data_IF_712506547618
#
_entry.id   IF_712506547618
#
_cell.length_a   1.000
_cell.length_b   1.000
_cell.length_c   1.000
_cell.angle_alpha   90.00
_cell.angle_beta   90.00
_cell.angle_gamma   90.00
#
_symmetry.space_group_name_H-M   'P 1'
#
loop_
_entity.id
_entity.type
_entity.pdbx_description
1 polymer ?
#
# COMPACT_ATOMS: atom_id res chain seq x y z
N UNK A 1 -30.14 8.99 2.20
CA UNK A 1 -28.71 9.41 3.09
C UNK A 1 -28.80 10.36 4.11
N UNK A 2 -28.79 11.83 3.81
CA UNK A 2 -29.26 12.92 4.36
C UNK A 2 -30.30 12.41 5.56
N UNK A 3 -31.54 12.75 5.31
CA UNK A 3 -32.48 12.26 6.14
C UNK A 3 -32.83 11.31 6.98
N UNK A 4 -32.60 10.51 6.75
CA UNK A 4 -32.04 8.96 7.71
C UNK A 4 -31.16 9.30 9.13
N UNK A 5 -29.87 10.26 8.32
CA UNK A 5 -28.69 9.89 8.72
C UNK A 5 -28.75 11.24 10.06
N UNK A 6 -30.39 12.42 9.87
CA UNK A 6 -30.52 13.42 10.55
C UNK A 6 -31.62 12.49 12.12
N UNK A 7 -31.96 11.41 10.96
CA UNK A 7 -33.28 11.00 12.19
C UNK A 7 -32.17 10.20 12.68
N UNK A 8 -31.31 9.35 12.86
CA UNK A 8 -30.93 8.41 13.62
C UNK A 8 -29.90 9.43 14.79
N UNK A 9 -29.22 10.59 14.01
CA UNK A 9 -28.78 11.07 14.98
C UNK A 9 -29.57 12.12 16.14
N UNK A 10 -31.16 12.35 15.60
CA UNK A 10 -31.62 12.81 16.16
C UNK A 10 -32.15 12.02 17.49
N UNK A 11 -32.36 10.96 17.54
CA UNK A 11 -32.69 9.18 18.49
C UNK A 11 -31.27 9.27 19.44
N UNK A 12 -30.09 9.19 18.92
CA UNK A 12 -28.99 8.80 19.62
C UNK A 12 -27.76 10.16 18.91
N UNK A 13 -27.66 10.83 19.45
CA UNK A 13 -26.15 11.49 18.92
C UNK A 13 -24.57 10.82 19.13
N UNK A 14 -24.60 9.95 19.92
CA UNK A 14 -23.33 8.87 20.37
C UNK A 14 -22.81 8.03 19.52
N UNK A 15 -23.92 7.45 18.83
CA UNK A 15 -23.46 6.63 17.33
C UNK A 15 -22.77 7.21 16.42
N UNK A 16 -22.08 6.19 15.70
CA UNK A 16 -21.54 6.28 13.87
C UNK A 16 -22.31 6.50 13.27
N UNK A 17 -22.80 6.90 12.05
CA UNK A 17 -23.32 6.95 11.39
C UNK A 17 -22.71 6.87 9.75
N UNK A 18 -22.87 5.59 9.26
CA UNK A 18 -22.40 4.82 8.07
C UNK A 18 -23.19 5.07 7.17
N UNK A 19 -22.26 5.96 5.92
CA UNK A 19 -23.08 6.00 4.70
C UNK A 19 -22.31 5.52 3.70
N UNK A 20 -23.30 4.40 2.60
CA UNK A 20 -23.09 3.28 1.74
C UNK A 20 -23.32 3.81 0.63
N UNK A 21 -22.58 3.29 -0.46
CA UNK A 21 -22.44 3.81 -1.89
C UNK A 21 -23.78 3.57 -3.00
N UNK A 22 -23.06 3.93 -3.86
CA UNK A 22 -23.80 2.56 -5.14
C UNK A 22 -23.12 2.16 -5.84
N UNK A 23 -23.69 1.05 -6.88
CA UNK A 23 -23.26 0.03 -7.53
C UNK A 23 -22.26 -0.92 -6.89
N UNK A 24 -23.16 -1.65 -6.00
CA UNK A 24 -22.95 -2.63 -4.21
C UNK A 24 -21.83 -1.80 -3.53
N UNK A 25 -22.21 -0.71 -3.05
CA UNK A 25 -20.89 0.20 -2.20
C UNK A 25 -20.23 0.18 -2.52
N UNK A 26 -19.64 0.62 -3.69
CA UNK A 26 -18.36 0.20 -4.61
C UNK A 26 -18.10 1.67 -4.83
N UNK A 27 -19.21 2.36 -5.34
CA UNK A 27 -19.31 4.17 -6.37
C UNK A 27 -19.41 5.22 -4.80
N UNK A 28 -18.74 5.68 -4.28
CA UNK A 28 -19.23 7.23 -3.75
C UNK A 28 -18.28 8.61 -4.38
N UNK A 29 -18.13 8.18 -5.79
CA UNK A 29 -18.05 9.13 -6.59
C UNK A 29 -18.80 10.67 -6.77
N UNK A 30 -19.81 9.77 -6.45
CA UNK A 30 -20.91 11.34 -6.44
C UNK A 30 -20.75 11.99 -5.33
N UNK A 31 -20.26 11.80 -4.32
CA UNK A 31 -20.10 12.68 -3.34
C UNK A 31 -19.49 14.40 -3.12
N UNK A 32 -18.61 13.91 -4.34
CA UNK A 32 -17.64 14.57 -4.83
C UNK A 32 -18.14 16.19 -5.50
N UNK A 33 -19.65 16.16 -6.32
CA UNK A 33 -20.44 16.84 -6.66
C UNK A 33 -21.80 17.35 -5.90
N UNK A 34 -22.24 15.94 -4.85
CA UNK A 34 -22.87 16.49 -4.05
C UNK A 34 -22.83 15.70 -2.82
N UNK A 35 -22.09 16.58 -2.04
CA UNK A 35 -21.70 16.75 -0.96
C UNK A 35 -22.46 16.39 0.32
N UNK A 36 -22.44 15.35 1.29
CA UNK A 36 -23.84 15.18 2.17
C UNK A 36 -23.88 16.35 3.08
N UNK A 37 -24.54 17.36 3.23
CA UNK A 37 -24.78 18.34 4.54
C UNK A 37 -25.61 17.88 5.63
N UNK A 38 -24.87 17.85 6.56
CA UNK A 38 -25.64 17.46 7.84
C UNK A 38 -25.25 18.22 8.75
N UNK A 39 -26.17 18.21 9.63
CA UNK A 39 -26.37 19.43 11.06
C UNK A 39 -25.15 18.91 11.77
N UNK A 40 -24.74 17.97 12.27
CA UNK A 40 -23.95 17.38 12.78
C UNK A 40 -22.19 16.89 11.69
N UNK A 41 -21.01 16.87 12.68
CA UNK A 41 -20.04 16.44 12.52
C UNK A 41 -18.96 15.68 13.31
N UNK A 42 -17.96 14.95 12.97
CA UNK A 42 -17.01 14.01 13.59
C UNK A 42 -17.94 12.61 13.89
N UNK A 43 -19.28 12.44 13.37
CA UNK A 43 -20.27 11.18 13.50
C UNK A 43 -19.97 9.90 11.80
N UNK A 44 -19.71 10.79 10.67
CA UNK A 44 -19.69 10.37 9.78
C UNK A 44 -18.85 9.38 9.23
N UNK A 45 -18.85 8.20 8.88
CA UNK A 45 -18.51 7.19 8.80
C UNK A 45 -19.08 6.58 6.66
N UNK A 46 -18.27 7.04 5.90
CA UNK A 46 -18.38 6.07 4.73
C UNK A 46 -17.98 4.83 4.36
N UNK A 47 -18.51 4.14 3.41
CA UNK A 47 -18.75 2.45 3.28
C UNK A 47 -18.31 1.87 2.50
N UNK A 48 -17.25 0.78 1.81
CA UNK A 48 -16.66 0.34 0.86
C UNK A 48 -16.86 -1.29 0.71
N UNK A 49 -17.42 -1.40 -0.20
CA UNK A 49 -17.46 -2.77 -0.81
C UNK A 49 -16.51 -3.28 -1.90
N UNK A 50 -15.69 -4.47 -1.28
CA UNK A 50 -14.52 -5.13 -2.31
C UNK A 50 -14.54 -6.99 -2.54
N UNK A 51 -15.08 -7.14 -3.65
CA UNK A 51 -14.80 -8.66 -4.05
C UNK A 51 -14.18 -9.17 -5.43
N UNK A 52 -13.52 -10.02 -5.44
CA UNK A 52 -12.34 -10.01 -6.14
C UNK A 52 -13.40 -10.01 -7.82
N UNK A 53 -14.22 -10.60 -7.75
CA UNK A 53 -15.59 -10.78 -9.03
C UNK A 53 -16.28 -9.57 -9.45
N UNK A 54 -16.35 -8.55 -8.71
CA UNK A 54 -16.53 -7.38 -9.13
C UNK A 54 -15.40 -6.42 -10.41
N UNK A 55 -14.44 -6.90 -10.18
CA UNK A 55 -13.15 -7.02 -10.81
C UNK A 55 -13.85 -7.84 -12.36
N UNK A 56 -14.28 -8.27 -12.51
CA UNK A 56 -14.56 -9.73 -13.30
C UNK A 56 -14.18 -11.29 -13.41
N UNK A 57 -14.89 -12.07 -13.69
CA UNK A 57 -14.91 -13.29 -13.53
C UNK A 57 -13.29 -13.89 -13.92
N UNK A 58 -12.58 -13.23 -14.84
CA UNK A 58 -11.51 -14.04 -15.58
C UNK A 58 -10.48 -12.63 -15.37
N UNK A 59 -10.74 -11.68 -14.43
CA UNK A 59 -9.38 -10.26 -14.75
C UNK A 59 -8.29 -10.90 -14.20
N UNK A 60 -8.37 -11.71 -12.71
CA UNK A 60 -6.95 -12.14 -12.19
C UNK A 60 -6.32 -13.43 -12.24
N UNK A 61 -7.41 -14.13 -13.42
CA UNK A 61 -7.15 -15.10 -13.91
C UNK A 61 -6.42 -15.46 -15.15
N UNK A 62 -6.62 -14.27 -16.26
CA UNK A 62 -5.56 -14.39 -17.49
C UNK A 62 -4.98 -12.97 -17.21
N UNK A 63 -5.23 -11.81 -16.54
CA UNK A 63 -4.32 -10.61 -16.71
C UNK A 63 -3.12 -11.11 -15.71
N UNK A 64 -2.32 -9.77 -16.24
CA UNK A 64 -1.27 -9.46 -15.15
C UNK A 64 -1.59 -9.34 -13.75
N UNK A 65 -0.88 -10.14 -13.27
CA UNK A 65 -0.71 -9.44 -11.78
C UNK A 65 -0.64 -7.80 -11.47
N UNK A 66 0.51 -7.17 -11.79
CA UNK A 66 0.25 -5.53 -11.79
C UNK A 66 -0.36 -4.80 -12.66
N UNK A 67 -0.63 -5.21 -13.56
CA UNK A 67 -2.19 -4.30 -14.35
C UNK A 67 -3.43 -4.05 -13.77
N UNK A 68 -3.86 -5.54 -13.62
CA UNK A 68 -4.85 -5.92 -12.57
C UNK A 68 -5.13 -5.35 -11.37
N UNK A 69 -3.72 -5.14 -10.64
CA UNK A 69 -3.72 -4.63 -9.21
C UNK A 69 -3.44 -3.06 -9.37
N UNK A 70 -2.90 -2.23 -10.53
CA UNK A 70 -3.34 -1.08 -10.77
C UNK A 70 -4.19 -0.34 -10.87
N UNK A 71 -4.85 -1.24 -11.89
CA UNK A 71 -6.37 -0.76 -12.61
C UNK A 71 -7.47 -0.53 -11.35
N UNK A 72 -7.64 -2.01 -10.17
CA UNK A 72 -8.35 -2.52 -9.18
C UNK A 72 -7.82 -1.06 -8.29
N UNK A 73 -6.53 -0.85 -8.10
CA UNK A 73 -6.03 0.34 -6.97
C UNK A 73 -6.53 1.65 -7.12
N UNK A 74 -6.64 1.85 -9.09
CA UNK A 74 -6.70 3.21 -9.56
C UNK A 74 -8.21 3.56 -9.38
N UNK A 75 -9.05 2.40 -9.77
CA UNK A 75 -10.41 2.52 -9.56
C UNK A 75 -11.00 2.77 -8.06
N UNK A 76 -10.68 1.91 -7.04
CA UNK A 76 -10.69 2.16 -5.50
C UNK A 76 -10.86 3.47 -5.05
N UNK A 77 -9.38 4.40 -5.44
CA UNK A 77 -8.93 5.29 -4.87
C UNK A 77 -9.80 6.73 -5.58
N UNK A 78 -10.46 6.23 -6.86
CA UNK A 78 -10.92 7.16 -7.88
C UNK A 78 -12.50 7.47 -7.08
N UNK A 79 -12.98 5.87 -7.12
CA UNK A 79 -14.51 6.17 -6.20
C UNK A 79 -14.38 6.42 -4.94
N UNK A 80 -13.92 5.77 -3.80
CA UNK A 80 -14.13 6.40 -2.39
C UNK A 80 -12.49 6.78 -1.86
N UNK A 81 -11.62 6.43 -1.94
CA UNK A 81 -10.43 7.07 -1.45
C UNK A 81 -10.24 8.18 -1.38
N UNK A 82 -10.25 8.98 -2.24
CA UNK A 82 -10.15 10.20 -2.40
C UNK A 82 -11.18 10.89 -0.52
N UNK A 83 -11.83 10.46 -0.59
CA UNK A 83 -12.65 10.82 1.18
C UNK A 83 -11.80 10.47 2.30
N UNK A 84 -10.33 9.37 2.13
CA UNK A 84 -9.34 9.37 3.45
C UNK A 84 -8.99 10.41 3.31
N UNK A 85 -8.15 11.17 1.94
CA UNK A 85 -7.71 12.45 1.56
C UNK A 85 -8.35 13.45 2.48
N UNK A 86 -9.61 13.56 2.53
CA UNK A 86 -10.34 14.81 3.15
C UNK A 86 -10.68 14.43 3.97
N UNK A 87 -10.29 13.73 4.82
CA UNK A 87 -9.99 13.66 6.25
C UNK A 87 -11.29 12.66 6.75
N UNK A 88 -12.04 12.03 5.86
CA UNK A 88 -13.53 11.48 6.33
C UNK A 88 -12.99 9.55 6.67
N UNK A 89 -13.29 9.15 7.48
CA UNK A 89 -12.92 7.52 7.64
C UNK A 89 -13.81 6.62 6.50
N UNK A 90 -13.17 5.98 6.03
CA UNK A 90 -13.77 5.03 4.99
C UNK A 90 -13.55 3.54 5.65
N UNK A 91 -14.62 2.57 6.25
CA UNK A 91 -15.11 1.31 6.13
C UNK A 91 -15.05 0.34 5.49
N UNK A 92 -14.69 -0.79 5.13
CA UNK A 92 -14.69 -1.84 4.25
C UNK A 92 -15.28 -2.58 4.89
N UNK A 93 -16.65 -2.43 4.54
CA UNK A 93 -17.22 -3.22 5.48
C UNK A 93 -17.70 -4.95 5.04
N UNK A 94 -17.51 -5.09 3.62
CA UNK A 94 -17.64 -6.50 2.89
C UNK A 94 -16.41 -6.58 1.52
N UNK A 95 -15.99 -7.68 2.24
CA UNK A 95 -14.63 -8.26 1.80
C UNK A 95 -14.82 -9.72 1.22
N UNK A 96 -14.81 -10.44 0.64
CA UNK A 96 -14.09 -12.34 0.41
C UNK A 96 -13.42 -12.61 -0.19
N UNK A 97 -13.21 -13.60 0.01
CA UNK A 97 -11.90 -14.71 -1.37
C UNK A 97 -12.28 -15.80 -0.73
N UNK A 98 -12.67 -16.81 -1.94
CA UNK A 98 -12.36 -18.10 -1.63
C UNK A 98 -11.65 -18.79 -1.45
N UNK A 99 -11.41 -19.56 -0.07
CA UNK A 99 -10.02 -20.29 0.50
C UNK A 99 -9.39 -21.61 0.58
N UNK A 100 -10.61 -22.33 -0.69
CA UNK A 100 -9.91 -23.54 -1.10
C UNK A 100 -9.13 -24.06 -1.55
N UNK A 101 -8.70 -22.93 -2.40
CA UNK A 101 -8.04 -22.93 -3.34
C UNK A 101 -8.67 -23.26 -4.77
N UNK A 102 -9.70 -23.42 -4.80
CA UNK A 102 -10.16 -24.18 -6.03
C UNK A 102 -10.55 -22.49 -6.84
N UNK A 103 -10.81 -21.38 -6.74
CA UNK A 103 -11.04 -20.14 -7.46
C UNK A 103 -9.72 -19.14 -7.46
N UNK A 104 -9.14 -19.78 -8.86
CA UNK A 104 -7.59 -18.70 -8.59
C UNK A 104 -8.09 -17.34 -8.89
N UNK A 105 -9.49 -16.91 -9.64
CA UNK A 105 -9.35 -15.61 -9.20
C UNK A 105 -9.19 -14.85 -8.19
N UNK A 106 -9.86 -15.57 -6.94
CA UNK A 106 -9.60 -15.33 -5.34
C UNK A 106 -8.73 -15.42 -4.84
N UNK A 107 -7.50 -16.52 -5.24
CA UNK A 107 -6.29 -16.74 -4.87
C UNK A 107 -4.80 -15.88 -4.71
N UNK A 108 -5.45 -15.27 -6.23
CA UNK A 108 -4.23 -14.43 -6.33
C UNK A 108 -4.90 -12.86 -6.17
N UNK A 109 -5.67 -12.69 -5.45
CA UNK A 109 -6.00 -11.71 -4.78
C UNK A 109 -6.14 -11.56 -3.20
N UNK A 110 -5.73 -12.81 -2.57
CA UNK A 110 -6.38 -13.11 -1.11
C UNK A 110 -5.76 -11.94 -0.26
N UNK A 111 -4.55 -11.13 -0.72
CA UNK A 111 -3.87 -10.21 0.70
C UNK A 111 -4.03 -9.08 0.09
N UNK A 112 -5.15 -8.93 -0.87
CA UNK A 112 -5.81 -7.18 -1.24
C UNK A 112 -5.97 -6.25 -0.47
N UNK A 113 -6.86 -7.11 0.57
CA UNK A 113 -7.12 -6.19 1.99
C UNK A 113 -5.87 -5.63 2.21
N UNK A 114 -5.09 -6.17 2.91
CA UNK A 114 -3.31 -6.01 3.29
C UNK A 114 -2.51 -5.40 2.71
N UNK A 115 -3.15 -5.54 1.45
CA UNK A 115 -2.79 -4.70 0.18
C UNK A 115 -2.90 -2.83 -0.16
N UNK A 116 -4.70 -2.79 0.31
CA UNK A 116 -5.69 -1.68 0.40
C UNK A 116 -5.47 -0.81 1.65
N UNK A 117 -5.00 -1.50 2.82
CA UNK A 117 -4.89 -1.25 4.26
C UNK A 117 -3.81 -0.42 4.50
N UNK A 118 -2.60 -0.75 3.98
CA UNK A 118 -1.72 0.19 3.39
C UNK A 118 -1.81 1.23 2.60
N UNK A 119 -2.64 0.96 1.66
CA UNK A 119 -2.44 2.89 0.88
C UNK A 119 -3.65 3.45 1.70
N UNK A 120 -4.32 3.35 2.44
CA UNK A 120 -5.01 3.93 3.55
C UNK A 120 -4.41 4.99 4.11
N UNK A 121 -3.88 5.91 3.58
CA UNK A 121 -3.28 6.62 3.83
C UNK A 121 -3.26 7.41 5.30
N UNK A 122 -2.69 7.66 6.63
CA UNK A 122 -2.49 6.97 7.32
C UNK A 122 -2.85 5.97 8.55
N UNK A 123 -2.84 5.21 9.32
CA UNK A 123 -2.88 5.40 10.58
C UNK A 123 -3.75 6.37 11.65
N UNK A 124 -4.66 6.95 10.81
CA UNK A 124 -4.51 8.54 11.77
C UNK A 124 -5.86 8.22 12.56
N UNK A 125 -5.61 7.64 13.56
CA UNK A 125 -5.58 7.73 14.89
C UNK A 125 -5.00 9.06 15.38
N UNK A 126 -4.62 9.29 16.30
CA UNK A 126 -4.48 10.33 17.21
C UNK A 126 -2.70 10.19 16.73
N UNK A 127 -2.38 11.38 16.03
CA UNK A 127 -0.76 11.43 15.40
C UNK A 127 0.14 11.50 16.63
N UNK A 128 0.39 10.42 17.12
CA UNK A 128 1.90 10.84 17.74
C UNK A 128 3.23 11.30 17.63
N UNK A 129 3.26 11.63 15.80
CA UNK A 129 4.32 11.65 15.79
C UNK A 129 4.25 13.19 14.54
N UNK A 130 5.26 13.42 13.84
CA UNK A 130 4.81 13.77 12.40
C UNK A 130 5.01 12.80 11.83
N UNK A 131 4.52 13.14 10.37
CA UNK A 131 4.41 12.13 9.22
C UNK A 131 5.92 11.98 8.93
N UNK A 132 6.05 10.63 8.30
CA UNK A 132 7.27 9.84 7.60
C UNK A 132 6.89 8.82 6.96
N UNK A 133 7.58 8.97 5.96
CA UNK A 133 7.73 7.64 5.14
C UNK A 133 8.39 6.18 5.84
N UNK A 134 7.30 5.33 5.42
CA UNK A 134 8.13 3.85 5.49
C UNK A 134 7.90 3.27 4.65
N UNK A 135 8.87 2.15 3.99
CA UNK A 135 8.79 1.45 3.14
C UNK A 135 8.40 -0.10 3.63
N UNK A 136 6.75 -0.15 3.09
CA UNK A 136 5.84 -1.13 3.88
C UNK A 136 5.48 -2.10 2.20
N UNK A 137 5.75 -3.58 2.70
CA UNK A 137 5.85 -4.60 2.18
C UNK A 137 4.71 -5.19 2.38
N UNK A 138 3.16 -4.97 1.26
CA UNK A 138 2.07 -5.28 1.14
C UNK A 138 1.26 -6.97 1.24
N UNK A 139 2.38 -8.23 1.10
CA UNK A 139 1.74 -9.28 1.21
C UNK A 139 1.83 -9.63 2.53
N UNK A 140 3.21 -8.93 3.77
CA UNK A 140 3.00 -9.06 5.14
C UNK A 140 2.40 -8.25 5.67
N UNK A 141 2.51 -7.84 5.97
CA UNK A 141 2.31 -6.48 6.37
C UNK A 141 3.47 -5.47 7.26
N UNK A 142 3.89 -6.05 6.89
CA UNK A 142 5.60 -5.32 7.50
C UNK A 142 6.11 -4.46 7.09
N UNK A 143 7.24 -3.80 7.72
CA UNK A 143 8.30 -2.48 6.87
C UNK A 143 9.58 -3.29 6.89
N UNK A 144 10.00 -2.31 6.29
CA UNK A 144 11.71 -2.46 6.55
C UNK A 144 12.15 -1.75 7.26
N UNK A 145 13.16 -2.54 7.70
CA UNK A 145 13.71 -2.44 9.67
C UNK A 145 15.40 -2.50 9.99
N UNK A 146 15.43 -2.66 10.60
CA UNK A 146 17.37 -2.89 10.90
C UNK A 146 17.34 -4.15 12.13
N UNK A 147 18.22 -5.19 11.31
CA UNK A 147 18.34 -6.19 11.99
C UNK A 147 20.09 -6.03 13.09
N UNK A 148 19.53 -5.42 14.19
CA UNK A 148 21.06 -4.53 15.24
C UNK A 148 22.13 -4.91 15.16
N UNK A 149 22.16 -6.54 14.91
CA UNK A 149 23.42 -7.40 14.84
C UNK A 149 23.94 -7.23 13.66
N UNK A 150 23.46 -7.16 12.42
CA UNK A 150 24.08 -7.89 10.90
C UNK A 150 23.90 -6.90 9.87
N UNK A 151 23.84 -5.88 9.75
CA UNK A 151 23.49 -4.92 9.20
C UNK A 151 23.14 -4.89 7.52
N UNK A 152 22.08 -6.44 7.87
CA UNK A 152 21.26 -6.44 7.38
C UNK A 152 19.72 -5.85 7.10
N UNK A 153 18.83 -5.41 5.62
CA UNK A 153 17.80 -5.08 6.51
C UNK A 153 17.22 -6.25 6.22
N UNK A 154 15.69 -6.19 6.95
CA UNK A 154 14.76 -7.26 6.92
C UNK A 154 13.54 -6.57 7.37
N UNK A 155 12.14 -7.37 7.18
CA UNK A 155 11.09 -7.06 7.06
C UNK A 155 10.93 -7.06 8.57
N UNK A 156 10.32 -6.57 9.30
CA UNK A 156 9.46 -6.23 10.76
C UNK A 156 8.56 -5.22 11.44
N UNK A 157 7.85 -5.03 12.31
CA UNK A 157 6.93 -4.01 12.49
C UNK A 157 7.51 -2.90 12.42
N UNK A 158 5.95 -2.17 11.77
CA UNK A 158 7.00 -0.54 10.75
C UNK A 158 6.59 0.25 12.09
N UNK A 159 6.61 0.13 13.02
CA UNK A 159 6.92 0.91 14.79
C UNK A 159 8.41 0.87 14.86
N UNK A 160 9.06 -0.06 14.19
CA UNK A 160 10.54 -0.34 14.42
C UNK A 160 11.62 -0.22 12.75
N UNK A 161 10.29 0.70 12.07
CA UNK A 161 11.14 1.09 10.48
C UNK A 161 11.78 1.75 10.89
N UNK A 162 12.94 2.41 9.99
CA UNK A 162 13.22 3.63 9.44
C UNK A 162 12.29 4.56 9.27
N UNK A 163 12.88 5.93 9.46
CA UNK A 163 12.01 6.75 8.38
C UNK A 163 12.89 7.13 7.83
N UNK A 164 12.10 7.19 6.31
CA UNK A 164 12.45 7.40 5.09
C UNK A 164 11.65 8.82 4.10
N UNK A 165 13.15 9.22 3.50
CA UNK A 165 12.66 9.99 2.48
C UNK A 165 13.31 9.80 1.14
N UNK A 166 12.13 10.18 0.12
CA UNK A 166 12.71 10.16 -1.50
C UNK A 166 12.69 11.35 -2.19
N UNK A 167 13.93 11.23 -2.22
CA UNK A 167 14.35 12.44 -3.23
C UNK A 167 13.86 12.62 -4.43
N UNK A 168 14.22 14.17 -5.10
CA UNK A 168 13.26 14.27 -6.98
C UNK A 168 14.50 13.69 -7.53
N UNK A 169 15.77 13.08 -6.88
CA UNK A 169 17.50 12.61 -7.58
C UNK A 169 16.69 10.95 -7.55
N UNK A 170 16.15 10.14 -7.04
CA UNK A 170 15.40 8.96 -6.66
C UNK A 170 16.31 8.46 -6.00
N UNK A 171 16.05 8.53 -4.56
CA UNK A 171 16.81 8.06 -3.98
C UNK A 171 16.77 7.87 -2.59
N UNK A 172 16.02 6.49 -1.98
CA UNK A 172 15.79 6.07 -1.11
C UNK A 172 16.99 6.50 0.06
N UNK A 173 16.43 7.63 1.01
CA UNK A 173 17.33 8.32 2.27
C UNK A 173 16.72 7.73 3.54
N UNK A 174 17.52 7.33 4.88
CA UNK A 174 17.14 6.90 6.30
C UNK A 174 17.04 8.97 6.85
N UNK A 175 16.03 9.40 6.81
CA UNK A 175 15.49 11.01 7.37
C UNK A 175 16.95 11.18 8.44
N UNK A 176 17.23 12.39 8.71
CA UNK A 176 18.36 12.66 9.70
C UNK A 176 19.54 11.94 9.87
N UNK A 177 20.08 11.09 8.18
CA UNK A 177 21.19 10.57 8.38
C UNK A 177 21.96 10.92 7.16
N UNK A 178 22.88 10.05 6.78
CA UNK A 178 23.59 10.59 5.20
C UNK A 178 23.42 8.93 4.59
N UNK A 179 22.63 8.13 5.31
CA UNK A 179 22.39 6.28 4.41
C UNK A 179 21.32 6.73 3.58
N UNK A 180 21.51 5.99 2.28
CA UNK A 180 20.62 5.60 1.82
C UNK A 180 20.08 3.96 1.53
N UNK A 181 19.44 4.14 0.75
CA UNK A 181 19.50 2.01 0.48
C UNK A 181 19.93 2.09 -0.63
N UNK A 182 20.91 0.79 -1.25
CA UNK A 182 21.80 0.48 -2.14
C UNK A 182 21.33 -0.66 -2.35
N UNK A 183 21.21 -1.09 -3.82
CA UNK A 183 21.27 -2.42 -4.45
C UNK A 183 22.22 -3.18 -4.21
N UNK A 184 21.95 -4.31 -3.74
CA UNK A 184 23.32 -4.98 -3.79
C UNK A 184 23.76 -5.38 -5.60
N UNK A 185 25.19 -5.62 -6.13
CA UNK A 185 25.26 -6.51 -7.31
C UNK A 185 25.25 -7.89 -6.96
N UNK A 186 24.10 -8.19 -7.70
CA UNK A 186 23.64 -9.43 -8.23
C UNK A 186 23.38 -10.73 -6.90
N UNK A 187 21.99 -11.29 -6.48
CA UNK A 187 22.41 -12.03 -5.42
C UNK A 187 22.47 -11.02 -3.86
N UNK A 188 23.12 -10.09 -4.06
CA UNK A 188 23.56 -9.89 -2.83
C UNK A 188 22.10 -8.95 -1.93
N UNK A 189 22.09 -9.32 -0.58
CA UNK A 189 21.25 -8.27 0.14
C UNK A 189 21.07 -6.71 0.12
N UNK A 190 19.98 -6.40 -0.19
CA UNK A 190 19.66 -4.58 -0.41
C UNK A 190 20.54 -4.22 1.51
N UNK A 191 21.33 -2.80 1.20
CA UNK A 191 22.19 -2.54 2.49
C UNK A 191 21.40 -0.85 1.97
N UNK A 192 22.46 -0.60 3.60
CA UNK A 192 22.21 1.12 3.98
C UNK A 192 23.83 1.57 3.37
N UNK A 193 23.38 2.30 2.59
CA UNK A 193 25.50 2.64 2.46
C UNK A 193 25.13 4.47 2.29
N UNK A 194 26.50 5.15 2.62
CA UNK A 194 26.80 6.48 2.60
C UNK A 194 26.99 6.66 0.76
N UNK A 195 27.02 6.08 0.12
CA UNK A 195 27.13 6.30 -1.22
C UNK A 195 26.05 6.90 -2.08
N UNK A 196 25.46 7.70 -1.80
CA UNK A 196 23.89 8.16 -2.42
C UNK A 196 23.82 8.74 -3.49
N UNK A 197 24.81 8.77 -4.64
CA UNK A 197 25.29 9.44 -5.81
C UNK A 197 25.28 8.11 -7.12
N UNK A 198 25.53 7.02 -6.54
CA UNK A 198 25.98 5.96 -7.16
C UNK A 198 24.89 5.71 -8.30
N UNK A 199 25.00 4.64 -8.88
CA UNK A 199 23.79 4.33 -10.22
C UNK A 199 22.85 3.02 -9.08
N UNK A 200 23.96 2.19 -8.41
CA UNK A 200 22.72 1.19 -7.39
C UNK A 200 22.11 2.08 -6.21
N UNK A 201 22.09 3.23 -6.34
CA UNK A 201 21.55 3.81 -4.99
C UNK A 201 20.30 4.94 -5.48
N UNK A 202 19.98 4.17 -7.28
CA UNK A 202 18.82 5.00 -7.64
C UNK A 202 17.76 4.01 -8.16
N UNK A 203 17.11 4.96 -7.30
CA UNK A 203 14.87 3.22 -7.56
C UNK A 203 14.07 4.38 -8.29
N UNK A 204 13.42 3.59 -8.75
CA UNK A 204 11.93 3.87 -9.33
C UNK A 204 11.19 3.30 -8.60
N UNK A 205 9.83 3.67 -8.88
CA UNK A 205 8.47 3.10 -8.71
C UNK A 205 8.78 2.73 -10.34
N UNK A 206 8.18 1.13 -10.57
CA UNK A 206 7.97 1.21 -11.61
C UNK A 206 6.43 -0.29 -11.75
N UNK A 207 6.34 -0.41 -12.78
CA UNK A 207 4.72 -1.15 -13.50
C UNK A 207 3.26 -0.83 -13.23
N UNK A 208 2.50 -1.09 -13.62
CA UNK A 208 1.14 -0.47 -13.18
C UNK A 208 0.75 -0.09 -11.96
N UNK A 209 1.32 -0.92 -10.85
CA UNK A 209 0.31 -1.09 -9.63
C UNK A 209 2.23 0.18 -9.17
N UNK A 210 2.80 0.55 -9.50
CA UNK A 210 3.71 1.07 -8.87
C UNK A 210 4.54 0.52 -7.61
N UNK A 211 4.59 -0.62 -7.59
CA UNK A 211 4.57 -1.49 -6.42
C UNK A 211 6.27 -2.01 -6.42
N UNK A 212 6.61 -2.36 -7.62
CA UNK A 212 7.85 -2.20 -7.55
C UNK A 212 9.04 -1.14 -8.00
N UNK A 213 9.74 -1.05 -6.69
CA UNK A 213 10.82 -0.49 -6.27
C UNK A 213 12.51 -1.11 -6.88
N UNK A 214 12.55 -0.23 -8.21
CA UNK A 214 13.78 -0.92 -9.62
C UNK A 214 14.90 -0.04 -9.41
N UNK A 215 16.15 -0.70 -9.16
CA UNK A 215 17.65 -0.16 -9.50
C UNK A 215 17.92 -0.54 -10.66
N UNK A 216 18.75 0.68 -11.45
CA UNK A 216 19.81 0.06 -12.51
C UNK A 216 21.04 -0.18 -12.43
N UNK A 217 21.22 -1.40 -12.63
CA UNK A 217 23.21 -1.93 -12.54
C UNK A 217 23.55 -0.86 -13.36
N UNK A 218 25.10 -1.71 -13.58
CA UNK A 218 25.69 -1.25 -14.55
C UNK A 218 25.77 -1.91 -15.93
N UNK A 219 24.70 -2.76 -15.85
CA UNK A 219 24.73 -3.68 -17.15
C UNK A 219 23.05 -3.04 -17.73
N UNK A 220 22.72 -2.26 -17.55
CA UNK A 220 21.29 -1.93 -17.88
C UNK A 220 19.87 -2.44 -17.35
N UNK A 221 20.43 -3.82 -16.70
CA UNK A 221 19.41 -5.04 -15.90
C UNK A 221 18.93 -4.24 -14.92
N UNK A 222 17.84 -4.19 -15.15
CA UNK A 222 17.29 -4.11 -13.88
C UNK A 222 16.66 -4.72 -12.98
N UNK A 223 16.82 -4.29 -11.46
CA UNK A 223 16.89 -5.37 -10.78
C UNK A 223 15.52 -4.43 -9.64
N UNK A 224 14.85 -5.19 -8.70
CA UNK A 224 13.71 -4.99 -7.83
C UNK A 224 14.34 -5.41 -6.27
N UNK A 225 13.32 -4.24 -5.29
CA UNK A 225 13.51 -5.16 -4.25
C UNK A 225 12.77 -6.19 -4.09
N UNK A 226 13.48 -7.06 -3.45
CA UNK A 226 12.55 -8.85 -2.93
C UNK A 226 12.83 -9.10 -1.52
N UNK A 227 11.80 -10.31 -1.12
CA UNK A 227 12.19 -10.76 0.05
C UNK A 227 12.63 -12.26 0.12
N UNK A 228 13.40 -12.32 0.62
CA UNK A 228 13.68 -13.64 1.23
C UNK A 228 12.64 -14.34 2.25
N UNK A 229 12.97 -15.57 2.21
CA UNK A 229 11.91 -16.30 2.94
C UNK A 229 12.19 -16.35 4.21
N UNK A 230 13.55 -15.48 4.68
CA UNK A 230 13.96 -15.86 6.30
C UNK A 230 13.46 -14.09 6.36
N UNK A 231 12.67 -13.12 5.43
CA UNK A 231 12.43 -11.89 5.98
C UNK A 231 13.30 -10.66 5.61
N UNK A 232 14.63 -11.14 5.00
CA UNK A 232 15.58 -10.87 4.34
C UNK A 232 15.57 -9.81 3.41
N UNK A 233 15.84 -8.62 3.47
CA UNK A 233 15.56 -7.73 1.86
C UNK A 233 17.12 -8.02 1.03
N UNK A 234 16.36 -8.47 -0.11
CA UNK A 234 17.74 -8.49 -1.30
C UNK A 234 17.41 -8.25 -2.54
N UNK A 235 17.79 -8.13 -3.32
CA UNK A 235 17.76 -7.35 -4.99
C UNK A 235 17.56 -8.32 -5.93
N UNK A 236 16.63 -8.46 -6.58
CA UNK A 236 16.61 -9.60 -7.49
C UNK A 236 16.27 -9.17 -8.64
N UNK A 237 15.81 -10.02 -10.14
CA UNK A 237 15.16 -9.83 -11.66
C UNK A 237 13.81 -9.61 -10.96
N UNK A 238 13.42 -8.30 -11.45
CA UNK A 238 12.26 -7.96 -11.83
C UNK A 238 11.44 -9.10 -12.11
N UNK A 239 10.15 -9.45 -11.44
CA UNK A 239 9.08 -10.24 -11.63
C UNK A 239 7.77 -10.11 -12.28
N UNK A 240 7.12 -10.38 -13.12
CA UNK A 240 5.63 -9.83 -13.97
C UNK A 240 5.48 -8.31 -14.49
N UNK A 241 6.77 -8.30 -14.83
CA UNK A 241 6.85 -6.63 -15.26
C UNK A 241 6.39 -6.47 -16.80
N UNK A 242 6.79 -7.57 -17.33
CA UNK A 242 5.88 -8.39 -18.98
C UNK A 242 4.97 -8.77 -18.74
N UNK A 243 4.28 -8.59 -19.95
CA UNK A 243 2.87 -9.24 -20.51
C UNK A 243 2.44 -10.80 -19.67
N UNK A 244 3.71 -11.69 -18.95
CA UNK A 244 3.46 -12.88 -18.13
C UNK A 244 1.98 -12.53 -17.16
N UNK A 245 1.30 -13.21 -17.19
CA UNK A 245 0.17 -13.56 -16.30
C UNK A 245 0.12 -14.46 -15.15
N UNK A 246 1.06 -15.70 -15.62
CA UNK A 246 1.54 -16.76 -14.93
C UNK A 246 2.43 -16.55 -13.33
N UNK A 247 3.18 -14.96 -13.46
CA UNK A 247 4.01 -15.45 -12.44
C UNK A 247 3.70 -14.73 -11.50
N UNK A 248 4.20 -15.04 -10.27
CA UNK A 248 4.24 -14.14 -8.99
C UNK A 248 5.27 -12.98 -8.35
N UNK A 249 4.25 -11.53 -8.28
CA UNK A 249 5.74 -10.38 -8.29
C UNK A 249 5.41 -10.15 -6.62
N UNK A 250 4.29 -11.18 -5.42
CA UNK A 250 4.25 -10.76 -4.06
C UNK A 250 5.20 -10.06 -3.60
N UNK A 251 6.16 -10.83 -3.54
CA UNK A 251 7.57 -11.04 -2.77
C UNK A 251 8.37 -9.71 -3.00
N UNK A 252 8.22 -8.93 -4.13
CA UNK A 252 8.54 -7.95 -4.77
C UNK A 252 7.77 -6.34 -4.79
N UNK A 253 6.86 -6.17 -3.74
CA UNK A 253 5.93 -5.19 -4.13
C UNK A 253 6.08 -5.05 -2.77
N UNK A 254 6.84 -3.55 -2.27
CA UNK A 254 7.00 -2.28 -1.83
C UNK A 254 5.94 -1.07 -2.37
N UNK A 255 5.42 -0.40 -0.93
CA UNK A 255 5.10 0.71 -1.08
C UNK A 255 5.54 1.64 -0.15
N UNK A 256 6.05 3.05 -0.57
CA UNK A 256 5.87 4.22 0.45
C UNK A 256 5.01 4.62 0.59
N UNK A 257 4.67 4.44 2.24
CA UNK A 257 3.83 4.97 3.05
C UNK A 257 3.74 5.85 3.81
N UNK A 258 2.99 7.01 4.21
CA UNK A 258 3.14 7.47 5.36
C UNK A 258 2.83 6.95 6.52
N UNK A 259 3.40 7.48 7.83
CA UNK A 259 3.22 6.84 9.18
C UNK A 259 3.05 8.35 10.26
N UNK A 260 2.54 8.05 10.96
CA UNK A 260 2.49 9.24 12.39
C UNK A 260 2.72 8.45 13.70
N UNK A 261 2.80 7.36 13.69
CA UNK A 261 3.17 6.49 14.98
C UNK A 261 4.37 6.75 15.43
N UNK A 262 4.70 6.87 16.70
CA UNK A 262 5.94 7.24 17.79
C UNK A 262 6.90 6.13 16.98
N UNK A 263 8.19 6.56 16.65
CA UNK A 263 9.34 5.38 16.47
C UNK A 263 10.02 5.20 17.17
N UNK A 264 10.10 4.08 17.93
CA UNK A 264 10.98 3.27 18.53
C UNK A 264 12.48 3.05 18.18
N UNK A 265 12.50 3.22 16.98
CA UNK A 265 14.39 3.53 15.92
C UNK A 265 14.72 4.87 15.91
N UNK A 266 14.77 6.02 17.51
CA UNK A 266 15.73 7.00 18.32
C UNK A 266 17.24 6.59 17.53
#
# INVERSE_FOLDING_TARGET
MQKRAEAVHSVNPDVLVILYGFDFDRDLSFIKTQFVKLTFSGKLVFEEHWFGFFDGPQKWVTGNPNEVCGRVATYMLKMSGYLVDQGYPLFISEFGIDKTGANVNGNRNSSFIQRISALQAPFRGLSEAKPYNVIFHPLTGLCITRKLFAHRLRLGPCSESYAWSYSPHKTLLRTRTYLCLQAGESVTSAKLGIFCTASNSKWEMISDSNMHISAKLRDEKSFCLDVASDNTIITSSCKCINKDNTCDPLSQWFKLVDSTRSSSSV
#
